data_IF_635434140415
#
_entry.id   IF_635434140415
#
_cell.length_a   1.000
_cell.length_b   1.000
_cell.length_c   1.000
_cell.angle_alpha   90.00
_cell.angle_beta   90.00
_cell.angle_gamma   90.00
#
_symmetry.space_group_name_H-M   'P 1'
#
loop_
_entity.id
_entity.type
_entity.pdbx_description
1 polymer ?
#
# COMPACT_ATOMS: atom_id res chain seq x y z
N UNK A 1 -22.25 4.77 -4.65
CA UNK A 1 -21.93 3.95 -5.40
C UNK A 1 -20.17 3.80 -5.19
N UNK A 2 -19.86 2.21 -4.92
CA UNK A 2 -18.26 1.96 -4.37
C UNK A 2 -18.37 1.55 -5.79
N UNK A 3 -16.91 2.45 -5.91
CA UNK A 3 -16.00 2.52 -7.37
C UNK A 3 -15.25 1.12 -6.67
N UNK A 4 -15.10 0.15 -7.50
CA UNK A 4 -13.89 -0.57 -7.27
C UNK A 4 -12.86 -0.41 -7.69
N UNK A 5 -11.88 0.35 -6.84
CA UNK A 5 -10.36 0.78 -7.24
C UNK A 5 -9.53 -0.68 -7.07
N UNK A 6 -8.76 -1.39 -8.20
CA UNK A 6 -7.92 -2.21 -8.55
C UNK A 6 -7.18 -2.21 -7.06
N UNK A 7 -6.39 -3.20 -6.81
CA UNK A 7 -5.31 -3.31 -5.55
C UNK A 7 -4.68 -4.20 -5.88
N UNK A 8 -3.17 -3.84 -5.81
CA UNK A 8 -1.99 -4.25 -6.18
C UNK A 8 -1.21 -4.91 -5.13
N UNK A 9 -0.46 -5.98 -4.56
CA UNK A 9 0.16 -6.24 -3.58
C UNK A 9 1.87 -6.30 -4.16
N UNK A 10 2.75 -5.68 -3.60
CA UNK A 10 4.32 -5.35 -3.54
C UNK A 10 4.72 -5.95 -2.91
N UNK A 11 5.76 -7.27 -3.40
CA UNK A 11 7.16 -7.78 -2.40
C UNK A 11 8.11 -6.84 -2.71
N UNK A 12 9.05 -6.43 -1.88
CA UNK A 12 10.13 -6.07 -2.17
C UNK A 12 9.84 -4.20 -2.53
N UNK A 13 8.61 -3.15 -2.02
CA UNK A 13 8.38 -1.88 -2.29
C UNK A 13 9.26 -1.19 -1.67
N UNK A 14 10.32 -1.58 -0.83
CA UNK A 14 11.08 -0.63 -0.30
C UNK A 14 12.56 -0.06 -1.21
N UNK A 15 12.94 -0.48 -1.90
CA UNK A 15 13.90 -0.24 -2.88
C UNK A 15 13.61 -0.13 -4.50
N UNK A 16 14.75 -0.40 -5.07
CA UNK A 16 14.37 -0.46 -6.56
C UNK A 16 13.21 -1.10 -7.53
N UNK A 17 12.97 -1.70 -8.30
CA UNK A 17 11.44 -1.77 -8.90
C UNK A 17 10.40 -1.73 -7.90
N UNK A 18 10.53 -2.24 -7.24
CA UNK A 18 9.15 -2.74 -6.71
C UNK A 18 8.35 -0.90 -5.79
N UNK A 19 9.92 -0.38 -5.65
CA UNK A 19 9.57 1.22 -5.18
C UNK A 19 8.64 1.67 -6.50
N UNK A 20 9.43 1.85 -7.77
CA UNK A 20 8.96 1.97 -8.89
C UNK A 20 7.78 1.73 -9.40
N UNK A 21 7.33 0.54 -9.04
CA UNK A 21 5.71 0.02 -9.34
C UNK A 21 5.08 0.31 -8.27
N UNK A 22 5.43 0.45 -6.93
CA UNK A 22 4.17 1.29 -5.60
C UNK A 22 4.12 2.57 -6.46
N UNK A 23 4.82 3.47 -6.93
CA UNK A 23 4.52 4.79 -7.25
C UNK A 23 3.79 5.07 -8.67
N UNK A 24 4.23 3.70 -9.50
CA UNK A 24 3.26 3.82 -10.74
C UNK A 24 1.88 3.26 -10.49
N UNK A 25 1.73 2.16 -9.28
CA UNK A 25 0.59 2.32 -9.55
C UNK A 25 -0.64 2.90 -8.65
N UNK A 26 0.24 3.63 -7.61
CA UNK A 26 -0.29 4.79 -6.95
C UNK A 26 -0.82 6.10 -7.65
N UNK A 27 -0.09 6.19 -8.65
CA UNK A 27 -0.59 7.40 -9.57
C UNK A 27 -1.49 7.27 -10.87
N UNK A 28 -1.85 5.75 -10.92
CA UNK A 28 -2.69 5.06 -12.13
C UNK A 28 -4.28 5.29 -11.13
N UNK A 29 -4.08 5.29 -10.02
CA UNK A 29 -5.39 5.54 -9.10
C UNK A 29 -5.16 4.07 -8.23
N UNK A 30 -4.84 3.16 -7.85
CA UNK A 30 -4.76 2.06 -7.27
C UNK A 30 -4.17 1.77 -6.34
N UNK A 31 -5.30 0.62 -5.62
CA UNK A 31 -4.65 0.47 -3.95
C UNK A 31 -3.30 0.24 -4.07
N UNK A 32 -2.19 0.43 -3.41
CA UNK A 32 -0.85 -0.57 -3.11
C UNK A 32 -0.91 -1.10 -1.44
N UNK A 33 -0.50 -2.41 -1.54
CA UNK A 33 -0.29 -2.83 -0.13
C UNK A 33 1.55 -3.22 -0.97
N UNK A 34 2.20 -1.95 0.02
CA UNK A 34 3.91 -2.78 -0.15
C UNK A 34 3.65 -3.85 1.03
N UNK A 35 5.16 -4.77 0.94
CA UNK A 35 5.86 -5.31 2.10
C UNK A 35 6.98 -5.26 2.35
N UNK A 36 7.43 -5.50 3.25
CA UNK A 36 8.97 -4.74 3.95
C UNK A 36 9.54 -5.75 4.66
N UNK A 37 10.86 -6.07 4.92
CA UNK A 37 11.09 -6.51 5.89
C UNK A 37 10.76 -6.05 7.36
N UNK A 38 11.05 -6.18 8.23
CA UNK A 38 10.76 -5.50 9.77
C UNK A 38 11.45 -4.52 10.18
N UNK A 39 13.04 -5.08 9.86
CA UNK A 39 14.10 -4.38 9.80
C UNK A 39 14.48 -2.74 8.82
N UNK A 40 13.86 -3.25 8.30
CA UNK A 40 14.01 -1.75 6.98
C UNK A 40 13.07 -0.62 7.89
N UNK A 41 13.95 0.50 8.53
CA UNK A 41 13.08 1.90 8.79
C UNK A 41 11.95 2.08 7.65
N UNK A 42 11.00 1.87 7.84
CA UNK A 42 9.67 1.86 7.21
C UNK A 42 9.33 3.21 7.50
N UNK A 43 10.48 4.43 7.32
CA UNK A 43 9.67 5.79 7.07
C UNK A 43 9.39 6.21 5.87
N UNK A 44 8.50 7.05 5.68
CA UNK A 44 7.94 7.19 4.54
C UNK A 44 6.94 6.18 3.70
N UNK A 45 5.99 5.29 4.31
CA UNK A 45 4.66 5.38 3.32
C UNK A 45 3.75 5.33 4.00
N UNK A 46 2.70 6.43 3.89
CA UNK A 46 1.41 6.57 4.48
C UNK A 46 0.81 5.83 3.43
N UNK A 47 0.77 4.53 3.77
CA UNK A 47 -0.37 3.70 2.93
C UNK A 47 -1.49 4.36 3.90
N UNK A 48 -2.40 4.88 3.20
CA UNK A 48 -4.26 4.95 4.03
C UNK A 48 -4.30 3.53 4.36
N UNK A 49 -4.72 2.59 5.74
CA UNK A 49 -4.87 1.88 5.86
C UNK A 49 -6.99 1.87 5.68
N UNK A 50 -6.84 1.15 4.51
CA UNK A 50 -8.31 0.94 4.29
C UNK A 50 -9.50 0.21 4.77
N UNK A 51 -8.36 -0.85 6.38
CA UNK A 51 -9.32 -1.52 7.33
C UNK A 51 -9.66 -0.43 8.19
N UNK A 52 -9.81 0.43 8.66
CA UNK A 52 -10.07 1.11 9.90
C UNK A 52 -11.96 1.81 9.86
N UNK A 53 -12.28 1.49 8.66
CA UNK A 53 -14.24 1.78 9.06
C UNK A 53 -14.70 0.99 9.95
N UNK A 54 -14.79 -0.59 9.88
CA UNK A 54 -15.40 -1.62 10.83
C UNK A 54 -14.82 -2.71 11.85
N UNK A 55 -13.89 -1.57 12.55
CA UNK A 55 -13.76 -2.70 13.65
C UNK A 55 -14.85 -2.10 15.43
N UNK A 56 -16.09 -2.81 15.79
CA UNK A 56 -16.29 -2.66 16.93
C UNK A 56 -15.76 -2.41 18.43
N UNK A 57 -15.79 -1.40 19.12
CA UNK A 57 -14.66 -1.09 20.16
C UNK A 57 -15.35 -2.88 21.16
N UNK A 58 -14.29 -2.95 21.68
CA UNK A 58 -14.37 -4.19 22.39
C UNK A 58 -14.94 -3.60 23.66
#
# INVERSE_FOLDING_TARGET
MTSTKKTVLITGSTRGIGLAFAEHYIKAGWDVIGTARANSSTEKAAYTDLTRSDRPPQ
#
